data_IF_151144712528
#
_entry.id   IF_151144712528
#
_cell.length_a   1.000
_cell.length_b   1.000
_cell.length_c   1.000
_cell.angle_alpha   90.00
_cell.angle_beta   90.00
_cell.angle_gamma   90.00
#
_symmetry.space_group_name_H-M   'P 1'
#
loop_
_entity.id
_entity.type
_entity.pdbx_description
1 polymer ?
#
# COMPACT_ATOMS: atom_id res chain seq x y z
N UNK A 1 -13.29 2.37 9.74
CA UNK A 1 -11.58 1.90 10.50
C UNK A 1 -11.12 0.76 9.62
N UNK A 2 -11.63 -0.14 8.82
CA UNK A 2 -10.56 -0.85 8.58
C UNK A 2 -9.62 -0.83 7.10
N UNK A 3 -9.64 0.33 6.76
CA UNK A 3 -8.83 1.12 5.83
C UNK A 3 -7.37 1.17 5.96
N UNK A 4 -7.83 2.34 7.59
CA UNK A 4 -6.38 2.82 8.06
C UNK A 4 -5.59 1.35 8.45
N UNK A 5 -5.75 0.45 8.92
CA UNK A 5 -5.36 -0.80 9.36
C UNK A 5 -3.99 -1.82 8.14
N UNK A 6 -5.64 -2.23 6.91
CA UNK A 6 -4.69 -2.43 6.00
C UNK A 6 -4.05 -1.43 5.28
N UNK A 7 -3.90 -0.11 5.54
CA UNK A 7 -3.17 0.76 4.79
C UNK A 7 -1.27 0.63 5.66
N UNK A 8 -1.46 0.68 6.74
CA UNK A 8 -0.40 0.26 7.82
C UNK A 8 0.09 -0.74 7.51
N UNK A 9 -0.68 -1.88 7.61
CA UNK A 9 -0.02 -3.40 6.80
C UNK A 9 0.40 -3.34 5.68
N UNK A 10 -0.05 -2.33 4.56
CA UNK A 10 0.75 -2.17 3.38
C UNK A 10 1.90 -1.40 3.74
N UNK A 11 1.99 -0.63 4.43
CA UNK A 11 3.42 0.31 4.93
C UNK A 11 4.49 -0.59 4.98
N UNK A 12 4.15 -1.89 5.93
CA UNK A 12 5.29 -2.71 6.19
C UNK A 12 5.32 -3.77 4.97
N UNK A 13 4.79 -4.32 4.47
CA UNK A 13 4.85 -4.97 3.61
C UNK A 13 5.79 -4.30 2.33
N UNK A 14 5.68 -2.99 2.12
CA UNK A 14 6.56 -2.05 0.96
C UNK A 14 7.58 -2.02 1.68
N UNK A 15 8.45 -2.24 2.68
CA UNK A 15 9.88 -2.40 3.34
C UNK A 15 10.41 -3.64 2.64
N UNK A 16 9.58 -4.59 1.79
CA UNK A 16 10.29 -5.78 1.47
C UNK A 16 10.40 -5.70 0.02
N UNK A 17 11.27 -5.69 -1.02
CA UNK A 17 11.72 -5.18 -1.54
C UNK A 17 11.36 -6.45 -2.88
N UNK A 18 11.49 -7.87 -2.36
CA UNK A 18 11.27 -8.75 -3.12
C UNK A 18 9.34 -8.99 -3.32
N UNK A 19 8.40 -7.82 -2.87
CA UNK A 19 7.00 -8.00 -3.18
C UNK A 19 6.67 -7.20 -4.05
N UNK A 20 5.48 -7.29 -5.13
CA UNK A 20 5.18 -6.59 -6.07
C UNK A 20 4.29 -5.78 -5.19
N UNK A 21 3.76 -4.14 -5.72
CA UNK A 21 3.09 -3.85 -5.48
C UNK A 21 1.23 -4.39 -5.40
N UNK A 22 1.10 -5.20 -6.60
CA UNK A 22 0.32 -6.12 -7.12
C UNK A 22 -0.14 -6.68 -6.06
N UNK A 23 0.56 -7.68 -5.33
CA UNK A 23 0.69 -8.62 -4.33
C UNK A 23 0.15 -7.92 -3.19
N UNK A 24 0.93 -6.87 -2.80
CA UNK A 24 0.57 -6.34 -1.47
C UNK A 24 -1.02 -5.65 -1.45
N UNK A 25 -1.53 -4.85 -2.65
CA UNK A 25 -3.17 -4.64 -3.05
C UNK A 25 -3.84 -6.04 -2.57
N UNK A 26 -3.66 -7.23 -3.02
CA UNK A 26 -4.19 -8.51 -2.82
C UNK A 26 -3.98 -9.59 -1.18
N UNK A 27 -2.57 -8.66 -0.80
CA UNK A 27 -2.80 -9.19 0.21
C UNK A 27 -2.77 -8.67 1.97
N UNK A 28 -3.28 -7.45 1.31
CA UNK A 28 -4.15 -6.11 2.43
C UNK A 28 -5.47 -6.07 1.84
N UNK A 29 -5.39 -6.90 1.54
CA UNK A 29 -7.37 -7.01 0.46
C UNK A 29 -8.60 -6.39 0.25
N UNK A 30 -7.61 -5.63 -0.99
CA UNK A 30 -8.17 -4.87 -1.64
C UNK A 30 -8.73 -5.65 -3.09
N UNK A 31 -9.74 -5.58 -2.85
CA UNK A 31 -10.31 -6.50 -4.84
C UNK A 31 -9.95 -5.42 -5.94
N UNK A 32 -9.63 -4.03 -5.48
CA UNK A 32 -9.56 -2.80 -6.60
C UNK A 32 -8.31 -2.23 -6.36
N UNK A 33 -7.18 -2.45 -6.63
CA UNK A 33 -5.87 -1.59 -6.79
C UNK A 33 -6.21 -0.01 -7.37
N UNK A 34 -7.19 0.41 -8.24
CA UNK A 34 -7.73 1.99 -7.80
C UNK A 34 -8.00 2.54 -6.52
N UNK A 35 -8.75 1.57 -5.90
CA UNK A 35 -9.75 2.13 -4.69
C UNK A 35 -8.31 1.83 -3.94
N UNK A 36 -7.59 0.97 -3.62
CA UNK A 36 -6.07 1.18 -2.73
C UNK A 36 -5.27 2.28 -3.01
N UNK A 37 -5.09 2.46 -4.32
CA UNK A 37 -4.41 3.86 -4.76
C UNK A 37 -5.03 4.70 -4.36
N UNK A 38 -5.84 5.27 -4.17
CA UNK A 38 -6.39 6.61 -4.30
C UNK A 38 -6.69 6.44 -2.13
N UNK A 39 -6.77 4.95 -1.74
CA UNK A 39 -6.68 5.10 0.08
C UNK A 39 -5.14 5.15 0.60
N UNK A 40 -4.64 4.92 -0.27
CA UNK A 40 -3.40 4.99 0.39
C UNK A 40 -2.57 6.23 0.37
N UNK A 41 -2.88 6.59 -1.28
CA UNK A 41 -1.89 8.36 -1.31
C UNK A 41 -3.19 9.27 -0.28
N UNK A 42 -4.35 9.11 -0.26
CA UNK A 42 -5.24 9.72 0.86
C UNK A 42 -4.58 9.72 2.34
N UNK A 43 -4.75 8.53 2.87
CA UNK A 43 -3.69 8.59 3.80
C UNK A 43 -2.60 8.45 4.57
N UNK A 44 -1.80 8.78 3.39
CA UNK A 44 -0.38 8.56 3.54
C UNK A 44 0.18 9.85 2.61
N UNK A 45 -0.01 10.47 1.64
CA UNK A 45 0.33 11.88 1.22
C UNK A 45 0.94 11.31 -0.51
N UNK A 46 1.18 9.83 -0.14
CA UNK A 46 2.14 9.41 -1.60
C UNK A 46 1.16 8.30 -1.84
N UNK A 47 2.00 8.31 -3.47
CA UNK A 47 1.25 6.59 -3.66
C UNK A 47 2.17 5.70 -3.41
N UNK A 48 1.85 4.12 -2.87
CA UNK A 48 2.70 2.92 -3.09
C UNK A 48 4.11 3.08 -3.55
N UNK A 49 3.69 3.44 -4.52
CA UNK A 49 5.22 3.38 -5.36
C UNK A 49 6.15 4.59 -5.15
N UNK A 50 6.25 5.93 -4.68
CA UNK A 50 6.81 6.65 -4.28
C UNK A 50 7.25 6.36 -2.71
N UNK A 51 5.95 5.66 -2.00
CA UNK A 51 6.22 5.22 -0.49
C UNK A 51 7.54 4.50 -0.51
N UNK A 52 7.59 3.17 -1.10
CA UNK A 52 8.72 2.26 -1.52
C UNK A 52 9.67 3.22 -1.72
N UNK A 53 9.50 3.61 -2.98
CA UNK A 53 11.24 4.74 -3.45
C UNK A 53 11.75 5.55 -2.36
N UNK A 54 11.08 5.55 -1.09
CA UNK A 54 11.27 6.52 -0.26
C UNK A 54 12.03 5.42 0.85
N UNK A 55 11.76 4.19 0.98
CA UNK A 55 12.50 3.38 1.95
C UNK A 55 13.23 2.68 1.57
N UNK A 56 13.87 2.96 0.40
CA UNK A 56 15.43 2.83 -0.15
C UNK A 56 16.12 4.07 -0.44
#
# INVERSE_FOLDING_TARGET
>A
MLNSVRIEKAKELLADPSLKIGDIVDLVGYSDSGHFSRTFKKLTGLSANEYRSRLN
#
